data_IF_933672594386
#
_entry.id   IF_933672594386
#
_cell.length_a   1.000
_cell.length_b   1.000
_cell.length_c   1.000
_cell.angle_alpha   90.00
_cell.angle_beta   90.00
_cell.angle_gamma   90.00
#
_symmetry.space_group_name_H-M   'P 1'
#
loop_
_entity.id
_entity.type
_entity.pdbx_description
1 polymer ?
#
# COMPACT_ATOMS: atom_id res chain seq x y z
N UNK A 1 30.42 -22.75 4.43
CA UNK A 1 29.10 -22.31 4.02
C UNK A 1 28.49 -20.87 4.54
N UNK A 2 28.90 -20.58 3.59
CA UNK A 2 27.76 -19.24 3.38
C UNK A 2 26.71 -18.82 2.71
N UNK A 3 25.82 -18.82 2.96
CA UNK A 3 24.50 -18.59 2.10
C UNK A 3 24.47 -16.72 1.84
N UNK A 4 24.80 -16.57 0.52
CA UNK A 4 24.36 -15.08 -0.08
C UNK A 4 22.80 -15.27 -0.21
N UNK A 5 21.94 -14.51 0.14
CA UNK A 5 20.61 -13.85 -0.40
C UNK A 5 21.32 -12.83 -1.64
N UNK A 6 21.25 -13.41 -2.84
CA UNK A 6 21.51 -11.98 -3.81
C UNK A 6 19.59 -11.98 -4.30
N UNK A 7 18.94 -11.35 -3.97
CA UNK A 7 17.46 -10.81 -4.50
C UNK A 7 17.84 -10.04 -5.62
N UNK A 8 18.19 -10.78 -6.97
CA UNK A 8 18.38 -10.20 -8.17
C UNK A 8 17.19 -10.53 -8.95
N UNK A 9 15.85 -9.57 -8.44
CA UNK A 9 14.81 -9.33 -9.26
C UNK A 9 15.50 -8.56 -9.85
N UNK A 10 15.96 -8.38 -11.45
CA UNK A 10 16.30 -7.55 -12.20
C UNK A 10 14.86 -7.26 -13.17
N UNK A 11 13.94 -6.23 -12.83
CA UNK A 11 12.85 -5.75 -13.41
C UNK A 11 13.41 -5.34 -14.71
N UNK A 12 13.27 -6.56 -15.38
CA UNK A 12 12.96 -6.22 -16.92
C UNK A 12 11.94 -5.98 -17.75
N UNK A 13 11.47 -4.93 -16.95
CA UNK A 13 11.16 -3.42 -17.99
C UNK A 13 11.67 -3.81 -18.95
N UNK A 14 11.34 -4.09 -20.36
CA UNK A 14 11.75 -3.58 -21.56
C UNK A 14 11.72 -2.32 -21.09
N UNK A 15 12.81 -1.36 -20.53
CA UNK A 15 13.11 -0.26 -21.12
C UNK A 15 13.50 -0.31 -22.08
N UNK A 16 12.34 0.22 -23.34
CA UNK A 16 13.20 0.95 -24.44
C UNK A 16 14.19 1.76 -23.91
N UNK A 17 15.91 1.39 -24.68
CA UNK A 17 16.55 2.63 -24.32
C UNK A 17 16.63 4.19 -24.26
N UNK A 18 15.13 3.98 -24.88
CA UNK A 18 14.53 5.56 -24.77
C UNK A 18 13.96 5.81 -23.59
N UNK A 19 14.59 7.03 -22.61
CA UNK A 19 13.56 7.40 -21.24
C UNK A 19 12.23 8.19 -21.87
N UNK A 20 12.16 8.51 -23.05
CA UNK A 20 10.96 9.26 -23.82
C UNK A 20 9.71 8.14 -24.02
N UNK A 21 9.98 6.81 -23.49
CA UNK A 21 9.31 5.80 -23.33
C UNK A 21 8.16 5.35 -22.34
N UNK A 22 8.43 6.54 -20.87
CA UNK A 22 7.94 6.22 -19.96
C UNK A 22 6.48 7.53 -20.62
N UNK A 23 5.68 6.15 -20.30
CA UNK A 23 4.15 6.90 -20.23
C UNK A 23 4.27 7.49 -18.86
N UNK A 24 4.40 9.18 -18.62
CA UNK A 24 3.59 10.05 -18.02
C UNK A 24 2.70 10.18 -17.26
N UNK A 25 1.79 9.46 -18.54
CA UNK A 25 -0.11 9.39 -17.90
C UNK A 25 0.48 8.34 -16.73
N UNK A 26 0.83 7.12 -16.72
CA UNK A 26 1.16 6.26 -15.75
C UNK A 26 2.39 6.26 -14.43
N UNK A 27 3.18 7.39 -14.82
CA UNK A 27 4.67 7.54 -14.37
C UNK A 27 4.20 9.28 -13.81
N UNK A 28 3.47 9.36 -12.63
CA UNK A 28 3.16 10.93 -12.52
C UNK A 28 4.63 11.67 -11.93
N UNK A 29 6.04 11.02 -11.74
CA UNK A 29 7.14 11.75 -11.26
C UNK A 29 7.82 12.42 -12.68
N UNK A 30 8.12 13.78 -12.17
CA UNK A 30 8.71 13.89 -13.15
C UNK A 30 10.13 13.75 -13.15
N UNK A 31 10.49 13.04 -13.84
CA UNK A 31 12.39 12.52 -14.03
C UNK A 31 12.82 13.61 -14.76
N UNK A 32 12.90 14.94 -14.52
CA UNK A 32 13.21 16.21 -14.85
C UNK A 32 14.95 16.05 -14.81
N UNK A 33 15.91 16.31 -16.04
CA UNK A 33 17.07 16.08 -15.90
C UNK A 33 17.41 17.37 -14.58
N UNK A 34 17.49 16.71 -13.44
CA UNK A 34 18.07 17.75 -12.66
C UNK A 34 18.25 16.94 -11.09
N UNK A 35 18.86 17.89 -10.46
CA UNK A 35 18.82 17.26 -8.95
C UNK A 35 17.71 16.72 -7.89
N UNK A 36 17.67 15.62 -7.57
CA UNK A 36 16.21 15.13 -6.86
C UNK A 36 15.46 16.44 -5.58
N UNK A 37 14.68 16.87 -5.60
CA UNK A 37 14.16 17.42 -4.57
C UNK A 37 12.65 17.17 -4.16
N UNK A 38 12.36 16.74 -2.99
CA UNK A 38 11.28 16.78 -2.37
C UNK A 38 10.34 17.96 -2.73
N UNK A 39 9.07 17.43 -3.10
CA UNK A 39 8.27 18.68 -3.11
C UNK A 39 6.78 18.10 -2.71
N UNK A 40 6.01 18.52 -2.85
CA UNK A 40 4.38 18.21 -2.24
C UNK A 40 3.92 18.33 -3.98
N UNK A 41 3.27 16.97 -4.45
CA UNK A 41 3.59 16.57 -5.81
C UNK A 41 1.70 16.01 -5.76
N UNK A 42 0.82 16.80 -4.72
CA UNK A 42 -0.30 16.01 -4.69
C UNK A 42 -1.42 17.14 -5.83
N UNK A 43 -2.34 15.67 -6.44
CA UNK A 43 -3.27 16.15 -7.51
C UNK A 43 -4.44 15.21 -7.41
N UNK A 44 -5.52 16.03 -7.83
CA UNK A 44 -6.81 15.47 -8.05
C UNK A 44 -6.74 13.84 -8.79
N UNK A 45 -7.21 12.78 -8.36
CA UNK A 45 -7.36 11.92 -8.97
C UNK A 45 -9.01 11.52 -8.92
N UNK A 46 -9.75 10.72 -10.36
CA UNK A 46 -10.45 10.20 -10.33
C UNK A 46 -10.81 9.05 -9.20
N UNK A 47 -12.54 8.49 -8.97
CA UNK A 47 -12.30 7.03 -8.14
C UNK A 47 -11.53 5.66 -8.92
N UNK A 48 -12.16 5.99 -10.38
CA UNK A 48 -11.85 4.88 -11.00
C UNK A 48 -9.95 4.57 -11.23
N UNK A 49 -9.31 5.84 -11.17
CA UNK A 49 -7.80 5.63 -10.82
C UNK A 49 -7.00 5.86 -9.50
N UNK A 50 -8.38 4.82 -8.64
CA UNK A 50 -7.13 5.06 -7.41
C UNK A 50 -6.30 3.71 -7.37
N UNK A 51 -6.87 2.61 -7.93
CA UNK A 51 -6.40 1.28 -7.42
C UNK A 51 -5.74 0.53 -9.20
N UNK A 52 -4.48 0.71 -9.27
CA UNK A 52 -4.08 0.47 -10.64
C UNK A 52 -2.86 -0.76 -10.34
N UNK A 53 -4.03 -2.04 -11.19
CA UNK A 53 -3.11 -3.28 -10.75
C UNK A 53 -1.62 -3.07 -11.82
N UNK A 54 -0.99 -3.28 -11.42
CA UNK A 54 0.46 -3.59 -12.40
C UNK A 54 0.35 -5.23 -13.39
N UNK A 55 1.25 -5.24 -13.89
CA UNK A 55 1.40 -6.08 -15.13
C UNK A 55 2.49 -7.39 -13.69
N UNK A 56 2.96 -6.90 -12.90
CA UNK A 56 3.46 -8.29 -11.44
C UNK A 56 2.16 -8.55 -10.57
N UNK A 57 0.90 -7.65 -10.89
CA UNK A 57 0.08 -8.25 -9.97
C UNK A 57 -0.02 -9.44 -9.47
N UNK A 58 -0.11 -10.52 -10.09
CA UNK A 58 0.12 -12.07 -9.60
C UNK A 58 0.88 -12.30 -8.83
N UNK A 59 2.42 -12.42 -8.67
CA UNK A 59 2.95 -12.03 -8.19
C UNK A 59 3.51 -11.12 -6.75
N UNK A 60 2.94 -10.45 -6.71
CA UNK A 60 2.54 -9.47 -5.78
C UNK A 60 1.65 -10.13 -4.62
N UNK A 61 0.48 -10.65 -5.20
CA UNK A 61 -0.84 -10.51 -4.48
C UNK A 61 -0.54 -12.22 -4.37
N UNK A 62 0.33 -13.42 -4.54
CA UNK A 62 0.70 -14.54 -4.22
C UNK A 62 1.36 -14.04 -3.30
N UNK A 63 2.82 -13.36 -3.03
CA UNK A 63 3.49 -13.11 -2.07
C UNK A 63 2.51 -12.11 -0.75
N UNK A 64 1.67 -11.22 -0.94
CA UNK A 64 1.04 -10.88 -0.19
C UNK A 64 0.11 -12.12 0.55
N UNK A 65 -0.39 -13.35 0.29
CA UNK A 65 -1.57 -13.78 0.64
C UNK A 65 -0.25 -14.90 1.72
N UNK A 66 1.17 -14.56 0.90
CA UNK A 66 1.82 -15.85 1.95
C UNK A 66 2.23 -14.80 3.22
N UNK A 67 2.67 -13.66 3.20
CA UNK A 67 2.36 -12.47 4.61
C UNK A 67 1.81 -12.68 5.52
N UNK A 68 0.60 -12.75 4.79
CA UNK A 68 -0.99 -12.57 5.70
C UNK A 68 -1.41 -13.77 6.25
N UNK A 69 -0.78 -15.05 5.49
CA UNK A 69 -0.73 -16.56 6.10
C UNK A 69 -0.20 -16.73 7.21
N UNK A 70 1.22 -16.43 6.99
CA UNK A 70 2.57 -16.99 7.54
C UNK A 70 3.02 -15.87 8.58
N UNK A 71 2.66 -14.20 8.24
CA UNK A 71 3.00 -13.02 8.84
C UNK A 71 2.27 -11.78 9.30
N UNK A 72 1.01 -12.31 9.68
CA UNK A 72 -0.47 -11.63 9.97
C UNK A 72 0.28 -10.34 10.76
N UNK A 73 0.95 -10.48 11.72
CA UNK A 73 1.18 -9.35 12.84
C UNK A 73 2.37 -8.55 12.36
N UNK A 74 3.16 -8.77 11.19
CA UNK A 74 3.79 -7.56 10.78
C UNK A 74 3.60 -6.93 9.77
N UNK A 75 2.36 -7.57 9.10
CA UNK A 75 1.15 -7.03 7.78
C UNK A 75 -0.16 -6.22 7.95
N UNK A 76 -0.96 -6.58 9.21
CA UNK A 76 -2.15 -6.21 9.59
C UNK A 76 -1.87 -5.71 10.76
N UNK A 77 -2.72 -4.46 11.00
CA UNK A 77 -2.75 -3.59 12.54
C UNK A 77 -4.48 -3.24 12.48
N UNK A 78 -4.98 -3.12 13.35
CA UNK A 78 -6.70 -2.58 13.39
C UNK A 78 -6.53 -2.22 15.16
N UNK A 79 -6.49 -1.15 15.16
CA UNK A 79 -7.38 -0.57 16.65
C UNK A 79 -8.45 -0.44 16.97
N UNK A 80 -8.83 -0.62 17.71
CA UNK A 80 -11.11 -0.30 17.76
C UNK A 80 -11.21 0.65 17.20
N UNK A 81 -10.69 1.92 17.38
CA UNK A 81 -11.06 2.92 16.47
C UNK A 81 -11.20 2.92 15.12
N UNK A 82 -10.58 2.16 14.53
CA UNK A 82 -10.31 1.82 13.38
C UNK A 82 -11.50 0.78 12.49
N UNK A 83 -12.14 0.14 13.17
CA UNK A 83 -13.06 -1.34 12.94
C UNK A 83 -14.00 -1.24 11.63
N UNK A 84 -14.95 0.05 12.46
CA UNK A 84 -15.29 0.91 11.51
C UNK A 84 -15.08 0.90 10.13
N UNK A 85 -14.06 1.96 9.99
CA UNK A 85 -13.34 2.33 9.01
C UNK A 85 -12.59 1.28 7.70
N UNK A 86 -12.34 0.44 8.48
CA UNK A 86 -11.78 -0.23 7.49
C UNK A 86 -13.02 -1.18 7.10
N UNK A 87 -14.10 -1.42 7.54
CA UNK A 87 -15.26 -1.97 6.49
C UNK A 87 -15.80 -1.06 5.78
N UNK A 88 -15.85 0.15 5.56
CA UNK A 88 -16.21 0.96 4.95
C UNK A 88 -15.42 1.01 3.74
N UNK A 89 -13.64 0.98 3.65
CA UNK A 89 -12.71 0.82 2.93
C UNK A 89 -13.08 -0.31 2.20
N UNK A 90 -13.67 -1.52 3.03
CA UNK A 90 -13.57 -2.68 2.06
C UNK A 90 -14.66 -2.48 1.12
N UNK A 91 -16.09 -2.19 1.70
CA UNK A 91 -16.99 -2.00 0.48
C UNK A 91 -16.76 -0.53 -0.35
N UNK A 92 -15.98 0.32 -0.36
CA UNK A 92 -15.39 1.07 -0.99
C UNK A 92 -14.48 0.20 -2.28
N UNK A 93 -13.86 -0.71 -2.33
CA UNK A 93 -13.63 -0.96 -2.90
C UNK A 93 -14.19 -2.51 -4.08
N UNK A 94 -15.25 -3.21 -3.04
CA UNK A 94 -15.65 -4.35 -3.32
C UNK A 94 -17.56 -4.01 -2.66
N UNK A 95 -18.12 -3.26 -3.67
CA UNK A 95 -19.68 -3.02 -3.19
C UNK A 95 -20.36 -4.09 -2.46
N UNK A 96 -19.90 -5.48 -2.98
CA UNK A 96 -20.78 -6.97 -3.06
C UNK A 96 -20.07 -7.52 -1.74
N UNK A 97 -18.91 -6.96 -0.99
CA UNK A 97 -18.52 -7.71 0.40
C UNK A 97 -19.28 -7.88 1.40
N UNK A 98 -19.13 -9.06 1.94
CA UNK A 98 -19.98 -9.06 3.14
C UNK A 98 -19.14 -8.31 4.59
N UNK A 99 -20.69 -8.00 5.28
CA UNK A 99 -20.42 -7.40 6.50
C UNK A 99 -19.17 -7.17 7.54
N UNK A 100 -17.95 -7.22 6.93
CA UNK A 100 -16.74 -7.67 7.59
C UNK A 100 -16.51 -6.34 8.16
N UNK A 101 -15.74 -6.23 9.33
CA UNK A 101 -15.11 -4.55 9.89
C UNK A 101 -13.66 -5.21 10.67
N UNK A 102 -12.60 -4.11 10.56
CA UNK A 102 -11.58 -4.86 11.42
C UNK A 102 -10.58 -5.28 10.91
N UNK A 103 -9.64 -6.33 11.84
CA UNK A 103 -8.98 -6.84 11.04
C UNK A 103 -9.48 -8.14 9.75
N UNK A 104 -10.91 -8.32 9.97
CA UNK A 104 -11.30 -9.22 8.92
C UNK A 104 -11.65 -8.14 7.50
N UNK A 105 -11.92 -6.91 7.60
CA UNK A 105 -11.69 -6.02 6.57
C UNK A 105 -11.04 -5.97 6.23
N UNK A 106 -9.63 -5.63 6.72
CA UNK A 106 -8.30 -5.36 6.58
C UNK A 106 -7.29 -6.65 5.56
N UNK A 107 -8.20 -8.11 6.10
CA UNK A 107 -7.10 -9.20 5.61
C UNK A 107 -8.18 -9.04 4.05
N UNK A 108 -9.26 -9.29 3.88
CA UNK A 108 -10.36 -9.22 2.77
C UNK A 108 -9.74 -7.97 1.55
N UNK A 109 -9.28 -7.02 2.31
CA UNK A 109 -8.58 -6.08 1.09
C UNK A 109 -7.19 -6.39 0.51
N UNK A 110 -6.53 -7.50 1.73
CA UNK A 110 -4.82 -7.86 1.27
C UNK A 110 -5.20 -9.01 -0.08
N UNK A 111 -6.40 -9.42 0.03
CA UNK A 111 -6.54 -10.69 -1.22
C UNK A 111 -7.55 -10.02 -1.90
N UNK A 112 -7.79 -8.67 -2.21
CA UNK A 112 -8.66 -8.41 -3.29
C UNK A 112 -7.30 -7.99 -4.17
N UNK A 113 -6.90 -6.55 -3.68
CA UNK A 113 -5.98 -5.64 -4.32
C UNK A 113 -4.35 -5.44 -4.01
N UNK A 114 -3.66 -5.03 -4.88
CA UNK A 114 -2.26 -4.96 -5.03
C UNK A 114 -1.38 -4.18 -3.98
N UNK A 115 -2.81 -2.93 -3.48
CA UNK A 115 -1.87 -1.63 -2.94
C UNK A 115 -2.21 -1.82 -1.66
N UNK A 116 -1.36 -1.88 -0.83
CA UNK A 116 -1.31 -1.19 0.69
C UNK A 116 -2.28 -0.25 1.00
N UNK A 117 -3.11 -0.43 2.51
CA UNK A 117 -3.90 0.37 2.99
C UNK A 117 -3.43 0.90 4.35
N UNK A 118 -3.29 2.08 4.64
CA UNK A 118 -3.74 3.05 5.86
C UNK A 118 -4.65 3.41 6.06
N UNK A 119 -5.44 3.46 7.44
CA UNK A 119 -6.31 3.87 7.99
C UNK A 119 -5.81 4.95 8.70
N UNK A 120 -6.04 6.47 8.74
CA UNK A 120 -5.26 7.41 9.65
C UNK A 120 -6.50 8.06 10.02
N UNK A 121 -6.20 8.58 11.35
CA UNK A 121 -7.85 9.58 12.18
C UNK A 121 -6.72 10.10 12.95
N UNK A 122 -7.71 11.16 12.96
CA UNK A 122 -6.91 12.54 13.52
C UNK A 122 -7.90 12.23 14.97
N UNK A 123 -7.15 12.05 15.75
CA UNK A 123 -8.44 12.67 16.98
C UNK A 123 -8.26 13.91 17.56
N UNK A 124 -9.95 13.83 18.47
CA UNK A 124 -10.03 15.51 18.76
C UNK A 124 -9.34 16.86 19.52
N UNK A 125 -8.46 16.24 19.91
CA UNK A 125 -7.24 16.61 20.87
C UNK A 125 -5.84 16.73 20.39
N UNK A 126 -5.85 16.65 18.80
CA UNK A 126 -4.52 16.55 18.63
C UNK A 126 -4.42 17.11 16.55
N UNK A 127 -3.55 17.85 16.45
CA UNK A 127 -3.60 18.62 15.26
C UNK A 127 -2.64 17.37 13.71
N UNK A 128 -2.33 16.06 14.90
CA UNK A 128 -1.96 14.98 13.70
C UNK A 128 -2.57 13.84 13.76
N UNK A 129 -2.49 13.29 12.58
CA UNK A 129 -2.99 11.99 12.14
C UNK A 129 -2.09 10.91 12.87
N UNK A 130 -3.14 9.72 12.69
CA UNK A 130 -2.08 8.70 14.09
C UNK A 130 -2.68 7.89 12.98
N UNK A 131 -1.51 6.60 12.84
CA UNK A 131 -2.37 5.46 11.84
C UNK A 131 -2.46 4.00 12.63
N UNK A 132 -4.23 4.22 12.88
CA UNK A 132 -4.97 3.23 13.50
C UNK A 132 -5.49 2.16 12.83
N UNK A 133 -5.53 2.27 11.54
CA UNK A 133 -4.93 0.60 10.75
C UNK A 133 -4.22 0.10 9.87
N UNK A 134 -4.41 -0.65 9.11
CA UNK A 134 -3.58 -1.16 7.97
C UNK A 134 -3.65 -2.64 8.00
N UNK A 135 -3.58 -2.96 6.22
CA UNK A 135 -2.67 -3.58 5.23
C UNK A 135 -1.68 -3.37 4.23
N UNK A 136 -0.67 -3.81 5.26
CA UNK A 136 0.83 -3.17 4.45
C UNK A 136 1.68 -4.34 4.60
N UNK A 137 1.72 -4.91 3.47
CA UNK A 137 2.57 -6.15 2.83
C UNK A 137 4.32 -5.68 2.87
N UNK A 138 4.50 -4.16 2.04
CA UNK A 138 5.53 -3.84 1.10
C UNK A 138 5.55 -2.78 1.43
N UNK A 139 5.94 -2.24 3.18
CA UNK A 139 6.72 -1.32 3.57
C UNK A 139 8.23 -0.55 3.28
N UNK A 140 8.42 0.98 2.97
CA UNK A 140 9.92 1.02 2.47
C UNK A 140 10.22 1.49 3.38
N UNK A 141 11.23 0.94 4.41
CA UNK A 141 12.28 1.18 5.47
C UNK A 141 11.38 1.45 6.67
N UNK A 142 10.04 1.05 7.10
CA UNK A 142 9.66 1.03 8.20
C UNK A 142 9.10 -0.50 8.42
N UNK A 143 8.50 -0.46 10.00
CA UNK A 143 8.08 -1.65 9.96
C UNK A 143 6.01 -1.22 10.90
N UNK A 144 5.26 -1.90 10.90
CA UNK A 144 3.93 -1.29 11.34
C UNK A 144 4.02 -1.44 12.65
N UNK A 145 4.66 -2.16 13.19
CA UNK A 145 4.81 -2.72 14.48
C UNK A 145 5.10 -1.28 15.16
N UNK A 146 6.20 -0.75 14.73
CA UNK A 146 6.80 0.58 14.81
C UNK A 146 5.90 1.85 15.39
N UNK A 147 4.88 1.83 14.04
CA UNK A 147 3.94 3.16 13.52
C UNK A 147 2.48 3.29 13.96
N UNK A 148 2.19 1.76 14.45
CA UNK A 148 1.00 1.55 14.89
C UNK A 148 0.52 2.56 16.06
N UNK A 149 -0.53 3.41 16.04
CA UNK A 149 -1.02 4.54 16.91
C UNK A 149 -0.19 5.43 17.20
N UNK A 150 0.86 5.46 16.23
CA UNK A 150 1.91 6.68 15.89
C UNK A 150 1.34 7.48 15.12
N UNK A 151 1.53 9.10 15.49
CA UNK A 151 1.59 10.05 14.87
C UNK A 151 2.24 9.73 13.30
N UNK A 152 1.72 10.97 12.16
CA UNK A 152 2.50 10.36 11.08
C UNK A 152 3.25 11.73 10.19
#
# INVERSE_FOLDING_TARGET
MPYSLQITSLMRATMSDNPASIDQATFPFPLEAGGFRLAMGLRHITEADWLLPGPDRAEQMAERARLLGEQPDSVLACLPSAERAAGIVLRLVDPNAAGANGIAALRALGHLVQEDFCIMQRPANEDSYRLTGAVLCFPNRWRLADKRGQPM
#
